data_IF_941094219430
#
_entry.id   IF_941094219430
#
_cell.length_a   1.000
_cell.length_b   1.000
_cell.length_c   1.000
_cell.angle_alpha   90.00
_cell.angle_beta   90.00
_cell.angle_gamma   90.00
#
_symmetry.space_group_name_H-M   'P 1'
#
loop_
_entity.id
_entity.type
_entity.pdbx_description
1 polymer ?
#
# COMPACT_ATOMS: atom_id res chain seq x y z
N UNK A 1 -5.29 -80.13 -2.40
CA UNK A 1 -4.60 -79.35 -3.36
C UNK A 1 -5.35 -77.65 -3.42
N UNK A 2 -5.84 -76.87 -2.46
CA UNK A 2 -6.51 -76.10 -2.43
C UNK A 2 -6.02 -74.84 -2.51
N UNK A 3 -6.68 -74.11 -3.60
CA UNK A 3 -6.52 -73.19 -4.23
C UNK A 3 -6.74 -71.59 -3.22
N UNK A 4 -5.36 -70.97 -2.51
CA UNK A 4 -5.65 -69.78 -2.28
C UNK A 4 -5.62 -68.30 -3.16
N UNK A 5 -6.96 -68.48 -3.86
CA UNK A 5 -7.07 -66.79 -4.51
C UNK A 5 -6.76 -65.59 -3.33
N UNK A 6 -5.30 -65.30 -3.33
CA UNK A 6 -4.96 -63.67 -3.60
C UNK A 6 -6.26 -62.58 -3.52
N UNK A 7 -7.28 -62.02 -2.84
CA UNK A 7 -7.74 -60.37 -3.11
C UNK A 7 -6.77 -59.67 -3.26
N UNK A 8 -6.68 -59.03 -4.13
CA UNK A 8 -5.92 -57.58 -4.13
C UNK A 8 -6.88 -56.59 -3.74
N UNK A 9 -6.38 -55.80 -2.14
CA UNK A 9 -6.85 -54.90 -1.94
C UNK A 9 -6.94 -53.31 -2.79
N UNK A 10 -7.41 -52.89 -3.78
CA UNK A 10 -6.92 -51.81 -4.35
C UNK A 10 -7.12 -51.02 -3.13
N UNK A 11 -6.32 -50.04 -3.39
CA UNK A 11 -6.33 -48.90 -2.00
C UNK A 11 -6.79 -47.96 -2.96
N UNK A 12 -8.18 -47.22 -3.15
CA UNK A 12 -8.65 -46.33 -3.58
C UNK A 12 -8.13 -44.63 -2.75
N UNK A 13 -7.26 -44.14 -3.41
CA UNK A 13 -6.78 -43.05 -2.70
C UNK A 13 -7.65 -41.83 -2.75
N UNK A 14 -8.73 -41.23 -1.91
CA UNK A 14 -9.51 -40.37 -2.08
C UNK A 14 -8.69 -39.45 -2.40
N UNK A 15 -9.14 -38.41 -3.43
CA UNK A 15 -8.10 -37.07 -3.73
C UNK A 15 -8.07 -36.17 -2.27
N UNK A 16 -7.42 -35.64 -1.70
CA UNK A 16 -7.16 -34.80 -0.56
C UNK A 16 -7.92 -33.85 -1.61
N UNK A 17 -8.98 -32.83 -1.31
CA UNK A 17 -9.27 -31.67 -2.07
C UNK A 17 -8.61 -30.63 -0.50
N UNK A 18 -7.32 -30.13 -1.09
CA UNK A 18 -6.65 -28.88 -0.50
C UNK A 18 -8.02 -27.87 -0.74
N UNK A 19 -8.91 -27.53 -0.12
CA UNK A 19 -9.75 -26.12 0.26
C UNK A 19 -8.51 -25.31 0.55
N UNK A 20 -8.39 -24.50 0.04
CA UNK A 20 -7.40 -23.38 0.42
C UNK A 20 -8.43 -22.44 1.39
N UNK A 21 -7.97 -23.03 2.68
CA UNK A 21 -8.79 -21.93 4.11
C UNK A 21 -8.40 -20.69 3.71
N UNK A 22 -8.52 -20.04 3.89
CA UNK A 22 -7.74 -18.14 4.28
C UNK A 22 -6.84 -18.53 5.06
N UNK A 23 -5.91 -18.10 4.82
CA UNK A 23 -5.37 -18.04 6.26
C UNK A 23 -5.66 -17.70 7.58
N UNK A 24 -5.46 -18.23 8.53
CA UNK A 24 -5.79 -17.37 9.84
C UNK A 24 -5.15 -16.08 10.48
N UNK A 25 -4.44 -15.50 9.54
CA UNK A 25 -3.91 -14.01 9.53
C UNK A 25 -4.98 -13.42 8.77
N UNK A 26 -5.32 -13.96 7.44
CA UNK A 26 -5.86 -12.76 6.94
C UNK A 26 -7.85 -12.91 7.76
N UNK A 27 -8.04 -14.27 8.19
CA UNK A 27 -9.54 -14.09 8.81
C UNK A 27 -9.45 -12.99 10.22
N UNK A 28 -7.99 -13.23 11.17
CA UNK A 28 -7.58 -11.62 11.72
C UNK A 28 -7.86 -10.19 11.28
N UNK A 29 -7.32 -10.31 9.70
CA UNK A 29 -6.97 -8.74 9.44
C UNK A 29 -8.15 -8.41 9.09
N UNK A 30 -9.24 -9.30 8.02
CA UNK A 30 -10.48 -9.22 8.09
C UNK A 30 -11.01 -8.26 9.72
N UNK A 31 -11.22 -9.16 10.45
CA UNK A 31 -12.13 -8.78 11.43
C UNK A 31 -11.41 -7.75 12.39
N UNK A 32 -9.93 -7.16 12.05
CA UNK A 32 -9.33 -6.13 12.64
C UNK A 32 -10.10 -4.59 11.87
N UNK A 33 -9.57 -5.00 10.21
CA UNK A 33 -10.01 -3.79 9.85
C UNK A 33 -11.53 -3.35 9.26
N UNK A 34 -12.35 -4.72 10.12
CA UNK A 34 -14.00 -4.66 10.09
C UNK A 34 -14.57 -3.77 11.66
N UNK A 35 -13.37 -3.65 12.93
CA UNK A 35 -13.47 -3.20 14.03
C UNK A 35 -13.23 -1.80 13.90
N UNK A 36 -12.18 -1.29 13.33
CA UNK A 36 -11.66 -0.18 13.22
C UNK A 36 -11.77 0.65 12.41
N UNK A 37 -11.48 0.18 11.05
CA UNK A 37 -11.78 0.74 9.60
C UNK A 37 -12.41 -0.02 8.88
N UNK A 38 -13.78 -0.51 8.97
CA UNK A 38 -14.42 -1.13 7.75
C UNK A 38 -14.80 -0.55 6.62
N UNK A 39 -14.47 0.66 6.11
CA UNK A 39 -13.90 1.06 5.02
C UNK A 39 -12.86 0.19 3.77
N UNK A 40 -12.36 0.14 4.75
CA UNK A 40 -10.85 -0.59 4.25
C UNK A 40 -11.26 -1.89 3.11
N UNK A 41 -12.20 -2.61 3.92
CA UNK A 41 -12.86 -3.96 2.93
C UNK A 41 -13.73 -3.12 1.85
N UNK A 42 -14.17 -2.21 1.22
CA UNK A 42 -14.26 -1.44 0.02
C UNK A 42 -13.06 -1.90 -1.11
N UNK A 43 -11.93 -1.51 -0.51
CA UNK A 43 -10.96 -1.40 -1.73
C UNK A 43 -9.99 -2.38 -1.07
N UNK A 44 -9.99 -3.18 -0.48
CA UNK A 44 -9.10 -4.31 0.24
C UNK A 44 -10.03 -5.84 0.41
N UNK A 45 -9.82 -6.45 -0.39
CA UNK A 45 -10.11 -8.00 0.04
C UNK A 45 -8.75 -9.06 0.02
N UNK A 46 -8.68 -9.56 1.34
CA UNK A 46 -8.10 -10.43 2.34
C UNK A 46 -8.20 -11.71 1.89
N UNK A 47 -7.11 -12.19 0.83
CA UNK A 47 -7.38 -14.26 0.49
C UNK A 47 -8.46 -14.19 -0.40
N UNK A 48 -8.78 -15.37 -0.78
CA UNK A 48 -9.56 -15.80 -1.62
C UNK A 48 -8.86 -15.66 -3.53
N UNK A 49 -10.06 -15.89 -4.62
CA UNK A 49 -9.55 -15.70 -5.91
C UNK A 49 -9.06 -14.79 -6.33
N UNK A 50 -8.23 -14.15 -6.93
CA UNK A 50 -7.94 -12.99 -7.18
C UNK A 50 -8.38 -12.90 -9.05
N UNK A 51 -8.93 -12.16 -9.21
CA UNK A 51 -9.59 -11.66 -10.46
C UNK A 51 -8.56 -11.93 -11.49
N UNK A 52 -8.89 -11.76 -12.71
CA UNK A 52 -7.98 -12.05 -13.95
C UNK A 52 -7.77 -10.74 -14.37
N UNK A 53 -8.42 -9.84 -13.82
CA UNK A 53 -8.13 -8.16 -14.31
C UNK A 53 -7.60 -7.45 -13.63
N UNK A 54 -6.91 -8.29 -12.34
CA UNK A 54 -5.25 -7.40 -11.47
C UNK A 54 -4.55 -7.79 -12.10
N UNK A 55 -3.78 -6.73 -11.69
CA UNK A 55 -1.81 -6.56 -11.97
C UNK A 55 -0.72 -6.60 -10.99
N UNK A 56 -0.25 -7.30 -10.53
CA UNK A 56 0.81 -7.40 -9.50
C UNK A 56 1.90 -5.69 -9.56
N UNK A 57 2.76 -5.64 -9.09
CA UNK A 57 3.60 -4.68 -9.57
C UNK A 57 4.63 -4.74 -11.16
N UNK A 58 5.20 -5.67 -10.82
CA UNK A 58 6.08 -6.31 -11.98
C UNK A 58 5.16 -6.06 -13.69
N UNK A 59 3.78 -5.89 -12.95
CA UNK A 59 3.27 -5.80 -14.41
C UNK A 59 2.73 -4.39 -15.01
N UNK A 60 1.97 -3.89 -13.82
CA UNK A 60 1.48 -2.20 -13.88
C UNK A 60 2.22 -1.25 -14.26
N UNK A 61 3.86 -1.63 -13.57
CA UNK A 61 4.71 -0.95 -13.49
C UNK A 61 5.64 -0.87 -15.11
N UNK A 62 5.26 -1.78 -16.28
CA UNK A 62 5.37 -2.22 -17.37
C UNK A 62 5.08 -0.54 -18.19
N UNK A 63 6.00 0.32 -18.57
CA UNK A 63 6.28 1.48 -19.51
C UNK A 63 5.11 1.53 -20.32
N UNK A 64 4.59 0.36 -21.35
CA UNK A 64 3.45 0.45 -22.01
C UNK A 64 2.12 0.50 -20.97
N UNK A 65 2.44 -0.02 -19.91
CA UNK A 65 1.34 -0.21 -18.67
C UNK A 65 0.83 1.22 -18.31
N UNK A 66 1.96 1.70 -17.53
CA UNK A 66 1.89 2.63 -16.83
C UNK A 66 1.38 4.03 -17.98
N UNK A 67 2.16 4.09 -18.82
CA UNK A 67 1.87 5.28 -19.57
C UNK A 67 0.31 4.97 -20.16
N UNK A 68 -0.30 3.79 -20.34
CA UNK A 68 -1.81 3.64 -21.07
C UNK A 68 -3.19 4.41 -19.30
N UNK A 69 -2.20 3.49 -18.15
CA UNK A 69 -3.14 4.07 -17.16
C UNK A 69 -3.13 5.52 -17.20
N UNK A 70 -2.15 6.51 -17.23
CA UNK A 70 -1.64 7.89 -16.76
C UNK A 70 -2.78 8.76 -17.91
N UNK A 71 -2.45 8.23 -19.38
CA UNK A 71 -3.25 8.56 -20.62
C UNK A 71 -4.77 8.87 -19.79
N UNK A 72 -5.38 7.57 -19.68
CA UNK A 72 -6.67 7.31 -19.43
C UNK A 72 -6.79 8.24 -17.69
N UNK A 73 -5.89 7.99 -17.52
CA UNK A 73 -6.38 9.02 -15.71
C UNK A 73 -6.25 10.76 -16.51
N UNK A 74 -5.54 10.86 -17.18
CA UNK A 74 -5.63 12.29 -17.91
C UNK A 74 -6.26 13.14 -18.64
N UNK A 75 -7.31 11.75 -19.11
CA UNK A 75 -8.15 11.80 -19.82
C UNK A 75 -9.70 11.88 -19.27
N UNK A 76 -10.06 11.16 -17.95
CA UNK A 76 -10.27 11.37 -17.18
C UNK A 76 -10.64 12.65 -16.84
N UNK A 77 -9.62 13.48 -16.04
CA UNK A 77 -9.01 14.70 -15.32
C UNK A 77 -9.49 15.76 -15.83
N UNK A 78 -9.11 15.42 -17.21
CA UNK A 78 -9.25 16.88 -18.34
C UNK A 78 -10.46 16.79 -18.97
N UNK A 79 -11.41 15.86 -19.01
CA UNK A 79 -12.59 15.80 -20.09
C UNK A 79 -13.29 17.21 -19.75
N UNK A 80 -13.63 17.70 -18.74
CA UNK A 80 -14.48 19.20 -18.97
C UNK A 80 -13.53 19.99 -19.33
N UNK A 81 -12.40 20.17 -19.34
CA UNK A 81 -11.78 21.31 -19.35
C UNK A 81 -10.49 20.59 -20.51
N UNK A 82 -10.88 20.51 -21.69
CA UNK A 82 -9.77 20.14 -22.90
C UNK A 82 -8.81 21.20 -23.42
N UNK A 83 -9.19 22.68 -23.14
CA UNK A 83 -8.39 23.97 -23.35
C UNK A 83 -7.84 23.70 -22.73
N UNK A 84 -7.36 22.73 -21.59
CA UNK A 84 -6.31 23.25 -20.18
C UNK A 84 -4.99 22.21 -20.76
N UNK A 85 -3.83 22.74 -20.73
CA UNK A 85 -2.06 22.26 -21.21
C UNK A 85 -2.25 20.95 -19.86
N UNK A 86 -2.32 19.52 -20.13
CA UNK A 86 -1.80 18.31 -19.54
C UNK A 86 -0.89 18.65 -18.76
N UNK A 87 -0.77 18.84 -17.27
CA UNK A 87 0.61 18.73 -16.56
C UNK A 87 0.50 17.42 -15.77
N UNK A 88 1.86 16.35 -16.65
CA UNK A 88 1.89 15.23 -16.21
C UNK A 88 2.32 15.22 -14.93
N UNK A 89 3.06 15.97 -14.23
CA UNK A 89 3.44 15.82 -12.76
C UNK A 89 2.72 15.54 -11.90
N UNK A 90 1.71 16.59 -11.73
CA UNK A 90 0.51 17.12 -11.21
C UNK A 90 -0.41 15.72 -11.53
N UNK A 91 -0.61 15.39 -12.47
CA UNK A 91 -1.14 13.96 -12.55
C UNK A 91 -1.04 12.60 -12.20
N UNK A 92 0.64 12.33 -12.48
CA UNK A 92 1.20 11.59 -11.58
C UNK A 92 1.59 11.50 -10.27
N UNK A 93 1.51 12.68 -9.37
CA UNK A 93 1.40 13.01 -7.94
C UNK A 93 -0.05 12.27 -7.43
N UNK A 94 -0.95 13.16 -8.50
CA UNK A 94 -2.60 12.55 -7.76
C UNK A 94 -2.58 11.04 -7.53
N UNK A 95 -2.14 10.00 -9.26
CA UNK A 95 -2.26 8.80 -8.95
C UNK A 95 -1.46 8.27 -8.50
N UNK A 96 -0.06 8.47 -7.59
CA UNK A 96 0.64 8.03 -6.62
C UNK A 96 -0.26 8.38 -5.27
N UNK A 97 -0.77 9.22 -5.27
CA UNK A 97 -1.78 9.77 -3.61
C UNK A 97 -2.48 8.51 -3.98
N UNK A 98 -3.55 7.97 -5.07
CA UNK A 98 -4.63 7.04 -5.02
C UNK A 98 -3.97 5.53 -4.80
N UNK A 99 -2.50 5.12 -5.33
CA UNK A 99 -2.39 3.54 -5.20
C UNK A 99 -1.65 4.01 -3.23
N UNK A 100 -0.64 4.70 -3.04
CA UNK A 100 -0.39 4.84 -1.41
C UNK A 100 -1.51 5.34 -0.07
N UNK A 101 -2.63 5.77 -0.90
CA UNK A 101 -3.94 6.32 -0.01
C UNK A 101 -4.82 4.90 -0.19
N UNK A 102 -4.82 3.65 -1.05
CA UNK A 102 -5.36 2.62 -0.68
C UNK A 102 -5.01 1.46 0.25
N UNK A 103 -3.00 1.83 0.00
CA UNK A 103 -2.25 0.47 0.69
C UNK A 103 -2.13 1.11 1.76
N UNK A 104 -1.41 2.24 1.85
CA UNK A 104 -0.53 2.45 3.40
C UNK A 104 -0.97 2.55 4.76
N UNK A 105 -2.37 2.89 4.79
CA UNK A 105 -2.93 3.11 6.33
C UNK A 105 -3.74 1.80 6.54
N UNK A 106 -3.76 0.83 5.98
CA UNK A 106 -4.60 -0.62 6.04
C UNK A 106 -3.54 -1.31 6.52
N UNK A 107 -2.12 -1.44 5.84
CA UNK A 107 -0.75 -1.95 5.78
C UNK A 107 -0.25 -1.60 7.40
N UNK A 108 -0.28 -0.10 7.67
CA UNK A 108 -0.11 0.32 8.63
C UNK A 108 -1.10 -0.11 9.81
N UNK A 109 -2.39 -0.32 10.24
CA UNK A 109 -2.70 -0.78 11.17
C UNK A 109 -2.76 -2.26 11.14
N UNK A 110 -2.78 -2.99 10.11
CA UNK A 110 -2.22 -4.45 10.32
C UNK A 110 -1.12 -5.03 11.19
N UNK A 111 -0.01 -3.65 10.34
CA UNK A 111 1.79 -4.32 10.85
C UNK A 111 1.57 -3.83 12.70
N UNK A 112 1.02 -2.99 12.95
CA UNK A 112 0.86 -2.16 14.27
C UNK A 112 -0.01 -3.07 15.39
N UNK A 113 -0.86 -3.34 14.71
CA UNK A 113 -1.71 -4.46 15.97
C UNK A 113 -2.06 -5.69 15.78
N UNK A 114 -1.70 -6.00 14.60
CA UNK A 114 -1.53 -7.40 14.40
C UNK A 114 0.31 -8.05 14.60
N UNK A 115 0.10 -8.84 15.51
CA UNK A 115 2.07 -9.56 16.02
C UNK A 115 2.27 -10.39 14.50
N UNK A 116 1.29 -11.11 14.14
CA UNK A 116 1.73 -11.75 13.22
C UNK A 116 1.99 -11.12 11.95
N UNK A 117 3.40 -10.32 11.33
CA UNK A 117 3.55 -9.28 10.23
C UNK A 117 2.62 -10.30 8.91
N UNK A 118 2.28 -9.45 8.59
CA UNK A 118 1.77 -9.46 6.92
C UNK A 118 3.04 -9.80 6.45
N UNK A 119 3.65 -10.54 5.45
CA UNK A 119 4.41 -10.61 4.43
C UNK A 119 4.03 -9.08 2.97
N UNK A 120 4.63 -7.90 3.37
CA UNK A 120 4.36 -6.94 2.62
C UNK A 120 5.07 -6.82 1.01
N UNK A 121 5.85 -7.91 0.36
CA UNK A 121 6.12 -8.27 -0.74
C UNK A 121 5.41 -8.01 -2.03
N UNK A 122 5.57 -6.93 -2.81
CA UNK A 122 4.53 -6.73 -3.66
C UNK A 122 3.74 -7.72 -5.00
N UNK A 123 4.89 -8.65 -5.03
CA UNK A 123 4.08 -10.47 -5.70
C UNK A 123 2.86 -10.59 -5.09
N UNK A 124 2.50 -10.30 -3.58
CA UNK A 124 1.37 -10.87 -3.46
C UNK A 124 0.03 -9.68 -3.08
N UNK A 125 0.44 -8.17 -3.81
CA UNK A 125 -0.62 -7.34 -3.86
C UNK A 125 -0.93 -7.38 -5.44
N UNK A 126 -2.24 -8.01 -5.49
CA UNK A 126 -2.56 -7.68 -6.75
C UNK A 126 -3.73 -6.54 -6.81
N UNK A 127 -3.30 -5.03 -7.73
CA UNK A 127 -4.13 -4.04 -8.20
C UNK A 127 -5.25 -4.14 -9.30
N UNK A 128 -6.48 -3.61 -8.79
CA UNK A 128 -7.15 -3.46 -9.79
C UNK A 128 -7.33 -2.38 -10.48
N UNK A 129 -7.87 -1.61 -11.74
CA UNK A 129 -7.48 -0.16 -11.89
C UNK A 129 -9.11 0.08 -12.09
N UNK A 130 -9.55 0.98 -12.11
CA UNK A 130 -10.56 2.19 -12.26
C UNK A 130 -10.83 1.89 -13.62
N UNK A 131 -11.72 2.43 -14.83
CA UNK A 131 -11.79 2.37 -16.20
C UNK A 131 -11.50 3.87 -16.07
N UNK A 132 -11.03 4.76 -15.18
CA UNK A 132 -10.29 5.36 -15.93
C UNK A 132 -8.56 5.85 -15.60
N UNK A 133 -8.43 4.39 -15.31
CA UNK A 133 -6.81 4.14 -15.50
C UNK A 133 -6.38 4.13 -13.73
N UNK A 134 -7.03 5.23 -12.90
CA UNK A 134 -6.35 5.23 -11.58
C UNK A 134 -6.73 3.50 -10.82
N UNK A 135 -5.25 3.32 -9.56
CA UNK A 135 -5.85 2.82 -8.60
C UNK A 135 -6.89 2.62 -7.86
N UNK A 136 -7.69 1.75 -8.19
CA UNK A 136 -9.39 1.09 -7.09
C UNK A 136 -9.14 0.15 -5.97
N UNK A 137 -8.92 -0.95 -5.82
CA UNK A 137 -8.87 -1.95 -5.35
C UNK A 137 -7.67 -2.89 -5.30
N UNK A 138 -6.98 -3.47 -4.14
CA UNK A 138 -6.18 -4.23 -3.71
C UNK A 138 -6.69 -5.71 -3.50
N UNK A 139 -5.98 -6.84 -3.66
CA UNK A 139 -6.29 -8.29 -3.53
C UNK A 139 -5.15 -8.73 -3.53
N UNK A 140 -5.35 -9.46 -1.94
CA UNK A 140 -3.69 -9.29 -1.10
C UNK A 140 -3.52 -10.93 -0.80
N UNK A 141 -2.45 -11.72 -1.37
CA UNK A 141 -2.75 -12.72 -1.23
C UNK A 141 -1.92 -12.97 0.33
N UNK A 142 -2.72 -13.34 1.24
CA UNK A 142 -2.34 -13.10 2.84
C UNK A 142 -1.15 -13.92 2.89
N UNK A 143 0.21 -13.81 3.65
CA UNK A 143 1.26 -14.23 3.89
C UNK A 143 1.94 -13.92 5.37
N UNK A 144 2.19 -14.71 5.87
CA UNK A 144 3.25 -14.54 6.97
C UNK A 144 4.56 -13.66 6.86
N UNK A 145 4.87 -12.75 7.04
CA UNK A 145 6.52 -12.54 7.54
C UNK A 145 7.11 -13.29 8.56
N UNK A 146 7.35 -14.53 8.87
CA UNK A 146 7.92 -15.45 9.36
C UNK A 146 9.34 -14.76 10.04
N UNK A 147 10.15 -14.00 9.62
CA UNK A 147 11.30 -13.16 10.22
C UNK A 147 10.94 -11.90 10.56
N UNK A 148 9.90 -11.32 10.65
CA UNK A 148 9.46 -10.65 11.05
C UNK A 148 8.68 -10.50 12.30
N UNK A 149 8.32 -12.03 12.29
CA UNK A 149 7.56 -12.34 14.35
C UNK A 149 8.39 -11.61 15.39
N UNK A 150 9.85 -11.95 15.44
CA UNK A 150 10.11 -11.33 16.65
C UNK A 150 10.59 -9.94 16.22
N UNK A 151 10.61 -9.00 15.16
CA UNK A 151 10.64 -7.58 15.22
C UNK A 151 9.68 -7.06 16.11
N UNK A 152 10.22 -5.98 16.30
CA UNK A 152 9.17 -4.76 16.95
C UNK A 152 8.15 -3.95 16.10
N UNK A 153 7.56 -2.93 16.86
CA UNK A 153 6.36 -2.62 15.16
C UNK A 153 7.12 -1.26 14.65
N UNK A 154 8.25 -0.36 15.39
CA UNK A 154 8.71 0.78 13.86
C UNK A 154 9.73 -0.80 12.62
N UNK A 155 10.16 -1.55 13.33
CA UNK A 155 11.19 -2.61 12.33
C UNK A 155 10.01 -3.51 11.90
N UNK A 156 8.49 -3.70 12.06
CA UNK A 156 7.71 -4.57 11.32
C UNK A 156 7.68 -3.41 9.80
N UNK A 157 7.49 -2.17 10.24
CA UNK A 157 7.01 -1.19 9.49
C UNK A 157 8.38 -0.38 8.53
N UNK A 158 9.02 -0.73 9.13
CA UNK A 158 10.75 -1.06 8.50
C UNK A 158 10.78 -1.96 6.90
N UNK A 159 9.52 -3.09 7.06
CA UNK A 159 9.45 -4.22 6.16
C UNK A 159 8.60 -3.65 5.20
N UNK A 160 7.45 -3.17 5.45
CA UNK A 160 6.40 -2.41 4.63
C UNK A 160 7.40 -1.40 3.87
N UNK A 161 8.14 -0.40 4.07
CA UNK A 161 9.45 -0.02 3.18
C UNK A 161 9.71 -0.59 2.12
N UNK A 162 10.82 -1.57 2.55
CA UNK A 162 11.55 -1.87 2.21
C UNK A 162 11.33 -2.89 1.09
N UNK A 163 10.15 -3.37 1.82
CA UNK A 163 9.69 -4.29 0.48
C UNK A 163 8.65 -4.18 -0.34
N UNK A 164 7.51 -2.92 0.01
CA UNK A 164 6.36 -2.90 -0.60
C UNK A 164 6.55 -1.25 -0.96
N UNK A 165 6.65 -0.12 -0.39
CA UNK A 165 7.12 1.31 -0.57
C UNK A 165 8.02 1.70 -1.38
N UNK A 166 9.24 1.12 -0.89
CA UNK A 166 10.48 1.49 -1.97
C UNK A 166 10.84 1.43 -3.46
N UNK A 167 10.13 -0.16 -3.74
CA UNK A 167 9.90 -0.52 -4.80
C UNK A 167 8.55 -0.46 -5.78
N UNK A 168 7.86 0.02 -5.10
CA UNK A 168 6.09 0.97 -5.81
C UNK A 168 6.50 2.08 -6.58
N UNK A 169 7.64 3.18 -5.20
CA UNK A 169 7.80 4.77 -5.54
C UNK A 169 8.89 4.05 -6.95
N UNK A 170 9.35 3.25 -7.50
CA UNK A 170 10.47 3.15 -8.63
C UNK A 170 9.75 2.52 -9.43
N UNK A 171 9.20 2.28 -9.16
CA UNK A 171 7.55 1.40 -10.27
C UNK A 171 7.34 2.96 -11.07
N UNK A 172 6.79 3.91 -10.40
CA UNK A 172 6.23 5.01 -10.58
C UNK A 172 7.08 5.67 -10.87
N UNK A 173 8.54 6.22 -10.41
CA UNK A 173 9.16 7.27 -10.66
C UNK A 173 9.79 6.81 -12.09
N UNK A 174 10.44 6.17 -12.95
CA UNK A 174 11.25 5.07 -13.79
C UNK A 174 10.17 5.51 -14.81
N UNK A 175 9.38 5.95 -14.97
CA UNK A 175 8.26 6.35 -16.30
C UNK A 175 7.87 7.72 -16.55
N UNK A 176 8.13 8.58 -15.54
CA UNK A 176 7.03 9.69 -15.46
C UNK A 176 8.02 10.94 -14.84
N UNK A 177 7.37 12.23 -14.99
CA UNK A 177 7.94 13.38 -14.55
C UNK A 177 8.03 13.30 -13.08
N UNK A 178 7.44 13.08 -12.50
CA UNK A 178 7.12 13.41 -11.11
C UNK A 178 8.56 12.35 -10.82
N UNK A 179 9.42 12.57 -9.33
CA UNK A 179 10.51 12.32 -9.01
C UNK A 179 10.31 11.56 -7.37
N UNK A 180 11.22 11.12 -7.35
CA UNK A 180 10.44 9.93 -6.04
C UNK A 180 10.76 10.48 -4.49
N UNK A 181 11.24 11.87 -4.57
CA UNK A 181 11.00 12.98 -3.56
C UNK A 181 9.92 13.46 -3.06
N UNK A 182 8.98 13.68 -4.52
CA UNK A 182 7.53 14.39 -4.13
C UNK A 182 6.75 13.34 -3.72
N UNK A 183 6.50 11.40 -4.09
CA UNK A 183 5.82 10.67 -3.97
C UNK A 183 6.07 11.09 -1.93
N UNK A 184 7.60 10.35 -1.90
CA UNK A 184 7.56 10.54 -0.40
C UNK A 184 7.15 11.60 0.52
N UNK A 185 7.64 12.90 -0.18
CA UNK A 185 6.67 13.37 1.31
C UNK A 185 5.30 13.55 1.03
N UNK A 186 4.67 12.94 0.27
CA UNK A 186 2.97 12.67 -0.03
C UNK A 186 2.58 12.00 0.88
N UNK A 187 3.76 10.26 0.80
CA UNK A 187 3.19 9.04 1.75
C UNK A 187 3.29 9.55 2.79
N UNK A 188 4.59 10.40 3.49
CA UNK A 188 5.21 10.43 4.38
C UNK A 188 4.09 11.22 5.49
N UNK A 189 3.73 12.26 4.70
CA UNK A 189 2.38 12.98 5.32
C UNK A 189 1.32 12.22 5.35
N UNK A 190 0.59 11.21 4.42
CA UNK A 190 -0.37 10.34 4.54
C UNK A 190 -0.07 9.25 6.04
N UNK A 191 1.62 9.01 5.95
CA UNK A 191 1.59 7.64 6.81
C UNK A 191 1.45 8.46 8.45
N UNK A 192 2.29 9.97 8.91
CA UNK A 192 1.61 11.14 9.72
C UNK A 192 0.47 11.06 10.19
N UNK A 193 -0.25 11.19 8.95
CA UNK A 193 -2.08 11.55 9.56
C UNK A 193 -2.24 10.32 10.05
N UNK A 194 -1.90 9.31 9.33
CA UNK A 194 -2.67 7.71 10.00
C UNK A 194 -2.16 7.66 11.50
N UNK A 195 -0.59 8.49 11.75
CA UNK A 195 -0.71 7.89 13.03
C UNK A 195 -1.41 8.45 13.98
N UNK A 196 -2.21 9.66 13.61
CA UNK A 196 -3.01 10.61 14.50
C UNK A 196 -4.15 9.49 14.62
N UNK A 197 -4.41 9.21 13.72
CA UNK A 197 -5.79 8.68 13.74
C UNK A 197 -5.65 7.28 14.67
N UNK A 198 -4.76 6.52 14.42
CA UNK A 198 -4.41 5.41 15.46
C UNK A 198 -4.47 5.60 16.94
N UNK A 199 -4.37 6.72 17.54
CA UNK A 199 -4.02 7.33 18.83
C UNK A 199 -5.10 6.54 20.01
N UNK A 200 -6.45 6.36 18.88
CA UNK A 200 -6.93 5.61 19.87
C UNK A 200 -7.16 4.24 20.40
N UNK A 201 -6.26 3.71 19.85
CA UNK A 201 -5.87 2.56 19.23
C UNK A 201 -5.04 1.93 20.34
N UNK A 202 -3.74 2.77 19.81
CA UNK A 202 -2.32 2.29 20.02
C UNK A 202 -1.85 3.20 21.09
N UNK A 203 -1.15 2.26 22.22
CA UNK A 203 -0.43 3.47 22.87
C UNK A 203 0.66 4.65 22.92
N UNK A 204 0.53 5.73 23.56
CA UNK A 204 1.50 6.78 23.30
C UNK A 204 2.89 6.62 22.98
N UNK A 205 3.82 5.39 23.55
CA UNK A 205 5.21 5.28 23.29
C UNK A 205 5.30 4.54 22.13
N UNK A 206 4.11 3.23 21.71
CA UNK A 206 4.98 3.55 20.66
C UNK A 206 4.22 3.77 19.38
N UNK A 207 3.72 5.09 19.34
CA UNK A 207 3.23 6.13 18.49
C UNK A 207 4.55 7.16 18.20
N UNK A 208 4.95 7.63 19.37
CA UNK A 208 6.22 8.60 19.91
C UNK A 208 7.58 7.48 18.73
N UNK A 209 7.36 5.98 18.91
CA UNK A 209 8.42 5.37 18.77
C UNK A 209 8.51 5.08 17.33
N UNK A 210 7.43 5.42 16.66
CA UNK A 210 6.48 4.64 14.94
C UNK A 210 7.07 6.43 14.42
N UNK A 211 6.41 7.37 15.13
CA UNK A 211 6.99 9.01 14.27
C UNK A 211 8.21 9.65 14.96
N UNK A 212 9.11 8.91 15.25
CA UNK A 212 10.09 9.13 15.53
C UNK A 212 11.25 8.62 14.30
N UNK A 213 10.86 7.01 13.99
CA UNK A 213 11.69 6.34 14.01
C UNK A 213 11.61 6.46 12.11
N UNK A 214 10.23 6.69 11.44
CA UNK A 214 9.97 7.40 10.55
C UNK A 214 10.68 8.49 9.86
N UNK A 215 10.23 9.42 10.60
CA UNK A 215 10.46 11.00 10.21
C UNK A 215 11.86 11.83 10.73
N UNK A 216 12.23 10.85 11.78
CA UNK A 216 13.67 11.42 12.47
C UNK A 216 15.03 10.45 12.64
N UNK A 217 14.56 9.33 12.12
CA UNK A 217 15.89 8.22 11.77
C UNK A 217 15.95 8.23 10.06
N UNK A 218 17.56 8.79 10.42
CA UNK A 218 18.42 8.89 8.73
C UNK A 218 18.34 7.73 8.05
N UNK A 219 18.19 5.80 8.82
CA UNK A 219 18.39 4.89 8.45
C UNK A 219 17.41 4.34 8.77
N UNK A 220 17.34 3.55 7.95
CA UNK A 220 16.32 1.66 8.37
C UNK A 220 17.21 0.43 8.99
N UNK A 221 16.22 -0.35 9.06
CA UNK A 221 17.20 -1.33 10.24
C UNK A 221 18.11 -2.04 9.06
N UNK A 222 18.06 -2.17 8.30
CA UNK A 222 19.33 -2.67 7.00
C UNK A 222 20.72 -1.45 6.83
N UNK A 223 20.48 -0.56 7.43
CA UNK A 223 21.36 0.59 7.24
C UNK A 223 21.51 1.60 5.88
N UNK A 224 19.87 1.69 4.95
CA UNK A 224 20.03 2.04 3.86
C UNK A 224 19.49 3.32 4.41
N UNK A 225 19.23 4.67 3.57
CA UNK A 225 18.65 5.61 3.26
C UNK A 225 17.42 5.26 4.31
N UNK A 226 16.57 6.15 4.70
CA UNK A 226 15.31 6.43 5.48
C UNK A 226 14.70 7.23 3.85
N UNK A 227 13.65 6.61 3.17
CA UNK A 227 13.05 7.54 2.22
C UNK A 227 12.22 8.61 2.76
N UNK A 228 11.56 8.51 4.04
CA UNK A 228 10.37 8.89 4.98
C UNK A 228 11.22 10.15 5.89
N UNK A 229 12.80 9.91 5.73
CA UNK A 229 13.32 10.83 6.79
C UNK A 229 13.08 12.71 6.28
N UNK A 230 12.52 13.41 7.21
CA UNK A 230 12.36 14.60 6.93
C UNK A 230 10.72 14.71 5.91
N UNK A 231 10.32 14.16 5.64
CA UNK A 231 9.39 14.33 4.57
C UNK A 231 8.17 14.86 5.35
N UNK A 232 7.96 14.95 6.20
CA UNK A 232 7.45 16.10 7.69
C UNK A 232 8.07 16.31 8.31
N UNK A 233 8.25 17.46 8.51
CA UNK A 233 8.60 18.50 9.36
C UNK A 233 7.64 19.56 10.60
N UNK A 234 8.32 20.40 11.35
CA UNK A 234 7.58 20.78 12.28
C UNK A 234 7.56 22.46 11.70
N UNK A 235 6.53 22.65 11.43
CA UNK A 235 6.10 24.33 11.25
C UNK A 235 5.18 24.94 11.91
N UNK A 236 5.64 26.10 12.81
CA UNK A 236 4.66 27.01 13.61
C UNK A 236 4.02 25.71 14.25
N UNK A 237 4.32 25.37 14.92
CA UNK A 237 3.74 24.36 16.29
C UNK A 237 3.62 23.04 16.09
N UNK A 238 2.87 22.99 14.45
CA UNK A 238 2.46 21.60 13.87
C UNK A 238 3.73 20.96 13.06
N UNK A 239 3.40 19.43 13.10
CA UNK A 239 3.91 18.87 11.86
C UNK A 239 3.12 18.77 10.57
N UNK A 240 4.25 19.31 9.14
CA UNK A 240 3.28 19.75 8.11
C UNK A 240 4.71 18.95 7.10
N UNK A 241 3.76 18.39 5.75
CA UNK A 241 4.49 17.87 4.96
C UNK A 241 5.60 19.18 4.50
N UNK A 242 6.47 18.35 4.10
CA UNK A 242 7.90 19.30 3.55
C UNK A 242 7.29 19.99 2.01
N UNK A 243 6.74 19.69 1.13
CA UNK A 243 6.47 19.99 0.11
C UNK A 243 5.33 20.14 -0.41
N UNK A 244 4.55 20.53 -1.68
CA UNK A 244 3.23 20.89 -2.14
C UNK A 244 3.35 19.42 -3.21
N UNK A 245 2.14 18.92 -2.87
CA UNK A 245 1.45 17.91 -3.81
C UNK A 245 1.48 18.36 -5.54
N UNK A 246 1.15 19.66 -5.50
CA UNK A 246 0.93 19.87 -6.86
C UNK A 246 -0.71 19.94 -7.23
N UNK A 247 -1.01 18.71 -6.66
CA UNK A 247 -3.07 18.53 -7.11
C UNK A 247 -3.46 19.88 -7.07
N UNK A 248 -3.60 21.26 -7.01
CA UNK A 248 -4.22 21.60 -7.29
C UNK A 248 -4.06 22.64 -8.19
N UNK A 249 -3.10 22.18 -8.98
CA UNK A 249 -2.64 22.64 -10.38
C UNK A 249 -3.42 21.64 -11.71
N UNK A 250 -4.65 20.58 -11.26
CA UNK A 250 -5.26 19.55 -12.19
C UNK A 250 -6.82 20.40 -12.10
N UNK A 251 -7.40 20.59 -13.27
CA UNK A 251 -8.83 20.91 -13.28
C UNK A 251 -9.48 20.29 -11.97
N UNK A 252 -10.67 20.88 -11.91
CA UNK A 252 -11.66 20.58 -10.91
C UNK A 252 -10.83 19.82 -9.74
N UNK A 253 -9.98 20.01 -9.43
CA UNK A 253 -9.04 19.21 -8.32
C UNK A 253 -8.68 20.20 -7.10
N UNK A 254 -9.20 20.14 -5.87
CA UNK A 254 -9.01 21.05 -4.97
C UNK A 254 -8.02 21.23 -4.30
N UNK A 255 -7.51 21.87 -3.62
CA UNK A 255 -6.54 22.02 -2.78
C UNK A 255 -6.54 20.90 -1.09
N UNK A 256 -5.74 20.50 -0.81
CA UNK A 256 -5.63 19.31 0.22
C UNK A 256 -5.99 20.45 1.33
N UNK A 257 -6.55 19.98 2.50
CA UNK A 257 -6.83 20.33 3.45
C UNK A 257 -5.76 21.45 3.95
N UNK A 258 -4.52 20.17 4.85
CA UNK A 258 -3.08 20.69 5.24
C UNK A 258 -2.29 21.43 4.04
N UNK A 259 -2.96 21.69 2.86
CA UNK A 259 -1.66 22.61 1.62
C UNK A 259 -0.95 23.00 2.45
N UNK A 260 0.60 23.37 2.23
CA UNK A 260 1.84 23.70 2.37
C UNK A 260 1.93 25.17 1.79
N UNK A 261 0.79 25.51 0.84
CA UNK A 261 0.88 26.81 0.08
C UNK A 261 -0.49 27.56 0.88
N UNK A 262 -0.83 27.10 1.52
CA UNK A 262 -2.19 27.99 2.47
C UNK A 262 -1.42 29.11 3.42
N UNK A 263 -1.18 30.16 2.84
CA UNK A 263 -0.76 31.22 4.06
C UNK A 263 -1.49 31.60 5.12
N UNK A 264 -1.50 30.70 6.51
CA UNK A 264 -2.22 30.87 7.64
C UNK A 264 -2.52 32.87 7.61
#
# INVERSE_FOLDING_TARGET
>A
MAIITRQAYEYRSSPVIFMQSDSALSTTLHSLFAEHRAWFLEFLTLGGDTPADTLIQSEWSQSAHFTRLLASYGDEIYREHPEMPREAKPLQSLWAQWYFGLIVPPMMLALVMEKRALDCSLEHFHLQFHESGRPAKFWIDVHEDEDARYLNVPQRIDRLIQRHLIPAVQGIEQHGDINAKLIWNNTGYLMHWFLGEMKSWVDEATLLSLEHALFFSRHLLDGSDNPLYRTVIPRDGTMQRRSCCQRYRLPAVERCGDCSLKTV
#
